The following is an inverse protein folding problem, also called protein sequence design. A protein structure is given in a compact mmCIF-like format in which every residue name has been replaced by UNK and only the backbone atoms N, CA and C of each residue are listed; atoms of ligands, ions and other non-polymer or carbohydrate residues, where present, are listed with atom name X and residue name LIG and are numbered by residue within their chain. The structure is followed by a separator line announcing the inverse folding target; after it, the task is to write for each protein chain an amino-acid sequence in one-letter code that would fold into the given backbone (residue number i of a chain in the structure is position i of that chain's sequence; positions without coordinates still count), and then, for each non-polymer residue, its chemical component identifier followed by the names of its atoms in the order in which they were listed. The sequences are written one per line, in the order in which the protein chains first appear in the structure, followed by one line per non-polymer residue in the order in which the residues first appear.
data_IF_474505075423
#
_entry.id   IF_474505075423
#
_cell.length_a   1.000
_cell.length_b   1.000
_cell.length_c   1.000
_cell.angle_alpha   90.00
_cell.angle_beta   90.00
_cell.angle_gamma   90.00
#
_symmetry.space_group_name_H-M   'P 1'
#
loop_
_entity.id
_entity.type
_entity.pdbx_description
1 polymer ?
#
# COMPACT_ATOMS: atom_id res chain seq x y z
N UNK A 1 24.59 -28.72 -0.39
CA UNK A 1 24.13 -28.90 1.31
C UNK A 1 23.05 -28.29 1.97
N UNK A 2 23.22 -26.81 1.47
CA UNK A 2 22.50 -25.70 1.95
C UNK A 2 20.87 -26.11 1.87
N UNK A 3 20.96 -26.24 0.43
CA UNK A 3 19.12 -26.02 -0.19
C UNK A 3 18.33 -27.91 0.49
N UNK A 4 19.40 -28.72 0.64
CA UNK A 4 19.03 -29.90 1.12
C UNK A 4 18.52 -29.36 2.68
N UNK A 5 19.36 -29.15 3.45
CA UNK A 5 19.12 -28.73 4.68
C UNK A 5 18.01 -27.40 4.58
N UNK A 6 17.29 -26.67 4.12
CA UNK A 6 16.31 -25.60 4.17
C UNK A 6 15.03 -26.65 4.23
N UNK A 7 15.12 -27.16 2.68
CA UNK A 7 14.21 -28.18 2.79
C UNK A 7 13.62 -29.10 3.92
N UNK A 8 14.62 -29.26 4.57
CA UNK A 8 14.36 -30.64 5.77
C UNK A 8 13.64 -29.26 6.54
N UNK A 9 14.00 -28.28 7.04
CA UNK A 9 13.61 -27.43 8.14
C UNK A 9 11.98 -26.69 7.68
N UNK A 10 11.64 -26.47 6.47
CA UNK A 10 10.44 -26.43 5.82
C UNK A 10 9.51 -27.35 5.93
N UNK A 11 10.14 -28.35 6.03
CA UNK A 11 9.04 -29.57 5.92
C UNK A 11 9.06 -30.02 7.49
N UNK A 12 10.17 -29.71 8.22
CA UNK A 12 9.58 -29.55 9.91
C UNK A 12 8.76 -29.19 10.24
N UNK A 13 8.96 -27.31 10.26
CA UNK A 13 7.70 -26.46 10.55
C UNK A 13 6.71 -26.49 9.90
N UNK A 14 6.51 -27.15 8.75
CA UNK A 14 4.84 -27.35 8.19
C UNK A 14 4.65 -28.34 9.00
N UNK A 15 4.95 -29.71 9.49
CA UNK A 15 4.55 -30.67 10.26
C UNK A 15 4.16 -30.04 11.77
N UNK A 16 4.85 -29.46 12.39
CA UNK A 16 4.81 -28.68 13.63
C UNK A 16 3.87 -28.31 13.56
N UNK A 17 3.67 -27.02 12.48
CA UNK A 17 2.31 -26.19 12.09
C UNK A 17 1.14 -26.86 12.31
N UNK A 18 1.13 -28.31 11.45
CA UNK A 18 -0.25 -28.81 11.41
C UNK A 18 -0.61 -29.53 12.68
N UNK A 19 0.68 -29.70 13.57
CA UNK A 19 -0.09 -30.87 14.26
C UNK A 19 -0.32 -29.58 15.82
N UNK A 20 0.80 -28.32 15.92
CA UNK A 20 0.42 -27.02 16.95
C UNK A 20 -0.30 -25.96 16.57
N UNK A 21 -0.58 -25.74 15.44
CA UNK A 21 -1.19 -24.54 14.90
C UNK A 21 0.13 -23.54 14.72
N UNK A 22 -0.22 -22.37 14.67
CA UNK A 22 0.64 -20.90 14.48
C UNK A 22 0.69 -20.43 15.79
N UNK A 23 1.48 -20.25 16.33
CA UNK A 23 1.51 -18.89 17.23
C UNK A 23 0.55 -17.65 17.12
N UNK A 24 -0.37 -17.96 18.32
CA UNK A 24 -1.03 -16.48 18.21
C UNK A 24 -0.53 -15.22 18.45
N UNK A 25 -1.18 -14.34 17.04
CA UNK A 25 -0.24 -12.95 16.99
C UNK A 25 -1.18 -11.93 17.88
N UNK A 26 -1.09 -11.14 18.47
CA UNK A 26 -1.40 -9.81 19.40
C UNK A 26 -2.72 -9.26 18.63
N UNK A 27 -3.80 -9.23 19.27
CA UNK A 27 -5.10 -8.26 18.45
C UNK A 27 -4.49 -6.90 18.09
N UNK A 28 -4.55 -6.46 17.05
CA UNK A 28 -4.20 -5.15 16.77
C UNK A 28 -4.82 -3.85 17.64
N UNK A 29 -4.26 -2.65 18.26
CA UNK A 29 -4.76 -2.17 18.85
C UNK A 29 -5.01 -1.00 17.54
N UNK A 30 -6.46 -0.27 17.45
CA UNK A 30 -6.37 0.68 16.22
C UNK A 30 -8.18 0.86 16.58
N UNK A 31 -7.90 2.01 16.03
CA UNK A 31 -9.42 2.86 15.99
C UNK A 31 -10.04 2.17 14.81
N UNK A 32 -11.73 2.33 14.99
CA UNK A 32 -12.67 1.30 14.41
C UNK A 32 -13.27 1.92 13.77
N UNK A 33 -13.81 2.89 14.59
CA UNK A 33 -15.04 4.19 14.29
C UNK A 33 -15.12 4.47 13.14
N UNK A 34 -15.27 4.58 11.97
CA UNK A 34 -15.43 5.45 10.67
C UNK A 34 -15.20 7.20 11.29
N UNK A 35 -16.31 7.28 11.88
CA UNK A 35 -16.55 8.78 11.82
C UNK A 35 -15.05 9.23 13.08
N UNK A 36 -14.90 8.91 13.95
CA UNK A 36 -13.14 8.83 14.27
C UNK A 36 -12.37 9.18 13.66
N UNK A 37 -11.75 7.88 12.34
CA UNK A 37 -10.65 8.16 11.74
C UNK A 37 -10.90 8.78 10.81
N UNK A 38 -12.35 9.14 9.99
CA UNK A 38 -12.39 10.02 9.48
C UNK A 38 -12.06 11.36 9.77
N UNK A 39 -12.29 12.00 11.58
CA UNK A 39 -12.19 12.88 11.94
C UNK A 39 -10.68 13.66 12.33
N UNK A 40 -9.80 12.45 12.57
CA UNK A 40 -9.11 12.27 12.80
C UNK A 40 -7.67 12.49 11.74
N UNK A 41 -8.35 12.04 10.61
CA UNK A 41 -7.51 12.37 9.20
C UNK A 41 -7.18 13.90 8.80
N UNK A 42 -8.67 14.26 8.77
CA UNK A 42 -9.42 15.58 8.37
C UNK A 42 -8.33 16.58 9.12
N UNK A 43 -8.41 16.13 10.93
CA UNK A 43 -7.62 17.39 11.45
C UNK A 43 -5.99 17.12 10.65
N UNK A 44 -5.53 16.19 10.98
CA UNK A 44 -4.32 16.31 10.33
C UNK A 44 -3.73 16.98 8.97
N UNK A 45 -4.46 16.69 7.71
CA UNK A 45 -4.96 17.15 6.48
C UNK A 45 -5.02 18.74 6.91
N UNK A 46 -5.54 19.30 7.72
CA UNK A 46 -6.34 21.15 8.13
C UNK A 46 -5.22 21.34 8.61
N UNK A 47 -3.79 20.71 9.50
CA UNK A 47 -3.01 21.13 9.98
C UNK A 47 -1.69 21.82 9.07
N UNK A 48 -1.24 22.75 9.68
CA UNK A 48 -0.44 23.35 9.16
C UNK A 48 0.83 22.25 8.99
N UNK A 49 1.38 21.57 9.73
CA UNK A 49 2.17 19.93 9.91
C UNK A 49 2.34 19.66 8.78
N UNK A 50 3.48 19.39 7.81
CA UNK A 50 3.49 17.82 6.83
C UNK A 50 3.19 16.82 8.10
N UNK A 51 2.49 15.66 6.87
CA UNK A 51 2.05 14.35 7.35
C UNK A 51 1.73 13.76 6.36
N UNK A 52 2.41 12.27 7.02
CA UNK A 52 1.96 11.10 6.32
C UNK A 52 1.33 9.84 6.74
N UNK A 53 0.03 9.44 6.15
CA UNK A 53 -0.81 8.54 6.50
C UNK A 53 -0.87 7.65 5.45
N UNK A 54 -0.43 6.04 6.23
CA UNK A 54 0.25 5.02 5.02
C UNK A 54 -0.33 3.63 5.38
N UNK A 55 -0.54 2.80 4.48
CA UNK A 55 -0.51 1.51 5.11
C UNK A 55 0.44 0.69 4.08
N UNK A 56 0.72 -0.47 5.03
CA UNK A 56 1.73 -1.42 4.38
C UNK A 56 1.00 -2.57 3.56
N UNK A 57 1.70 -2.68 2.47
CA UNK A 57 0.80 -3.95 1.67
C UNK A 57 1.63 -5.27 2.03
N UNK A 58 1.38 -6.36 1.92
CA UNK A 58 1.36 -7.41 2.64
C UNK A 58 2.17 -8.03 1.98
N UNK A 59 2.40 -7.91 0.60
CA UNK A 59 4.45 -8.64 -0.02
C UNK A 59 4.92 -7.21 0.59
N UNK A 60 5.06 -6.27 0.90
CA UNK A 60 5.87 -5.31 0.79
C UNK A 60 6.28 -5.72 2.61
N UNK A 61 5.77 -5.74 3.45
CA UNK A 61 5.65 -5.69 4.68
C UNK A 61 6.36 -7.48 5.12
N UNK A 62 6.11 -8.05 4.44
CA UNK A 62 6.42 -9.68 4.31
C UNK A 62 7.74 -9.74 3.78
N UNK A 63 8.30 -8.60 2.94
CA UNK A 63 9.81 -8.87 2.54
C UNK A 63 10.39 -8.46 3.90
N UNK A 64 9.77 -7.08 4.35
CA UNK A 64 11.00 -6.61 5.34
C UNK A 64 11.39 -7.58 6.52
N UNK A 65 9.62 -8.30 6.78
CA UNK A 65 10.02 -9.32 7.87
C UNK A 65 10.76 -10.33 7.67
N UNK A 66 11.28 -10.80 6.17
CA UNK A 66 12.10 -12.00 5.99
C UNK A 66 13.65 -11.02 5.91
N UNK A 67 13.40 -9.94 5.71
CA UNK A 67 15.23 -8.85 6.21
C UNK A 67 15.21 -9.09 7.64
N UNK A 68 14.64 -9.18 8.60
CA UNK A 68 14.66 -9.07 9.83
C UNK A 68 15.18 -10.56 10.48
N UNK A 69 15.08 -11.51 9.51
CA UNK A 69 15.22 -13.07 9.74
C UNK A 69 16.75 -12.92 9.37
N UNK A 70 16.94 -12.63 8.43
CA UNK A 70 18.57 -12.86 7.34
C UNK A 70 19.46 -11.80 8.55
N UNK A 71 18.99 -10.38 8.96
CA UNK A 71 20.53 -9.62 9.10
C UNK A 71 19.72 -9.37 10.61
N UNK A 72 18.92 -9.37 11.09
CA UNK A 72 18.83 -8.90 12.57
C UNK A 72 18.12 -9.70 13.63
N UNK A 73 18.20 -11.20 13.23
CA UNK A 73 17.92 -12.55 14.36
C UNK A 73 19.22 -13.21 14.34
N UNK A 74 19.52 -13.82 15.34
CA UNK A 74 20.60 -14.74 15.33
C UNK A 74 19.48 -16.12 15.08
N UNK A 75 20.55 -17.23 14.04
CA UNK A 75 19.73 -18.97 14.00
C UNK A 75 18.88 -19.20 14.94
N UNK A 76 17.83 -19.67 14.84
CA UNK A 76 17.63 -20.58 16.38
C UNK A 76 16.68 -21.45 15.20
N UNK A 77 17.18 -22.17 15.45
CA UNK A 77 16.54 -23.88 14.37
C UNK A 77 15.25 -24.09 14.61
N UNK A 78 15.41 -24.74 16.73
CA UNK A 78 14.26 -24.94 16.84
C UNK A 78 12.63 -23.82 16.48
N UNK A 79 12.93 -22.98 17.17
CA UNK A 79 12.46 -21.64 17.32
C UNK A 79 11.58 -21.68 15.89
N UNK A 80 12.50 -21.25 14.59
CA UNK A 80 11.51 -21.49 13.08
C UNK A 80 11.02 -22.59 13.50
N UNK A 81 11.53 -24.17 13.91
CA UNK A 81 10.59 -25.02 13.42
C UNK A 81 9.26 -24.72 13.96
N UNK A 82 9.50 -23.76 15.18
CA UNK A 82 7.84 -23.80 15.99
C UNK A 82 7.13 -22.72 15.53
N UNK A 83 7.43 -22.08 14.24
CA UNK A 83 7.24 -20.79 13.75
C UNK A 83 7.69 -19.28 14.90
N UNK A 84 8.19 -19.33 15.32
CA UNK A 84 8.58 -18.34 16.85
C UNK A 84 9.50 -17.37 15.98
N UNK A 85 10.41 -17.85 15.06
CA UNK A 85 11.24 -16.97 14.48
C UNK A 85 11.24 -17.46 12.85
N UNK A 86 11.76 -16.38 12.32
CA UNK A 86 12.21 -15.63 10.70
C UNK A 86 13.13 -16.41 9.85
N UNK A 87 12.99 -16.82 8.93
CA UNK A 87 13.98 -17.98 8.03
C UNK A 87 14.93 -16.77 7.92
N UNK A 88 15.81 -17.43 8.19
CA UNK A 88 17.51 -16.28 7.95
C UNK A 88 18.20 -16.78 6.52
N UNK A 89 17.15 -16.71 5.55
CA UNK A 89 17.49 -16.93 3.85
C UNK A 89 16.36 -15.97 3.50
N UNK A 90 16.52 -15.98 2.07
CA UNK A 90 15.48 -15.50 1.59
C UNK A 90 15.05 -16.55 1.21
N UNK A 91 13.50 -16.04 1.56
CA UNK A 91 12.69 -16.89 0.71
C UNK A 91 12.15 -17.19 -1.08
N UNK A 92 12.09 -18.01 -1.75
CA UNK A 92 11.52 -17.61 -2.62
C UNK A 92 9.75 -17.31 -2.95
N UNK A 93 9.04 -17.34 -1.61
CA UNK A 93 8.23 -17.48 -1.67
C UNK A 93 8.18 -15.82 -1.02
N UNK A 94 8.95 -15.11 -0.90
CA UNK A 94 8.96 -13.96 -0.82
C UNK A 94 9.47 -12.59 -1.55
N UNK A 95 10.20 -13.34 -2.25
CA UNK A 95 11.11 -12.90 -3.31
C UNK A 95 10.64 -13.29 -4.78
N UNK A 96 9.26 -13.91 -5.37
CA UNK A 96 8.51 -13.91 -6.39
C UNK A 96 7.52 -12.80 -6.20
N UNK A 97 6.57 -12.70 -5.29
CA UNK A 97 5.63 -11.90 -5.18
C UNK A 97 6.03 -10.32 -4.93
N UNK A 98 7.10 -10.17 -4.26
CA UNK A 98 8.14 -9.30 -4.37
C UNK A 98 7.86 -8.59 -6.19
N UNK A 99 8.47 -9.42 -7.08
CA UNK A 99 8.39 -9.37 -8.68
C UNK A 99 7.78 -9.11 -9.16
N UNK A 100 6.54 -10.33 -8.86
CA UNK A 100 4.94 -10.30 -9.37
C UNK A 100 4.11 -9.66 -8.84
N UNK A 101 3.89 -9.21 -8.08
CA UNK A 101 2.45 -8.76 -7.23
C UNK A 101 3.53 -7.51 -6.57
N UNK A 102 4.23 -6.95 -6.35
CA UNK A 102 4.55 -5.42 -5.85
C UNK A 102 5.13 -4.94 -7.37
N UNK A 103 5.50 -5.36 -7.85
CA UNK A 103 6.34 -4.37 -9.20
C UNK A 103 7.86 -4.54 -9.08
N UNK A 104 8.22 -4.83 -8.02
CA UNK A 104 9.57 -4.88 -7.77
C UNK A 104 10.11 -5.56 -8.63
N UNK A 105 11.27 -5.10 -10.14
CA UNK A 105 11.46 -5.86 -10.98
C UNK A 105 12.63 -6.29 -11.25
N UNK A 106 13.05 -5.45 -9.82
CA UNK A 106 14.50 -6.05 -9.21
C UNK A 106 14.84 -6.91 -8.21
N UNK A 107 14.33 -8.02 -8.03
CA UNK A 107 14.03 -8.24 -6.81
C UNK A 107 15.42 -9.28 -6.65
N UNK A 108 16.51 -8.79 -6.46
CA UNK A 108 18.18 -9.69 -5.96
C UNK A 108 17.90 -9.51 -4.68
N UNK A 109 18.59 -10.36 -3.99
CA UNK A 109 18.92 -9.99 -2.48
C UNK A 109 19.61 -8.55 -1.63
N UNK A 110 20.77 -8.47 -2.30
CA UNK A 110 21.22 -7.24 -2.37
C UNK A 110 19.99 -5.53 -2.71
N UNK A 111 19.34 -5.78 -3.84
CA UNK A 111 18.39 -4.80 -3.51
C UNK A 111 16.92 -4.71 -2.69
N UNK A 112 15.96 -6.36 -1.94
CA UNK A 112 15.83 -6.90 -1.36
C UNK A 112 15.99 -6.35 0.15
N UNK A 113 17.57 -6.24 0.28
CA UNK A 113 18.28 -5.60 1.20
C UNK A 113 17.98 -3.77 1.47
N UNK A 114 18.28 -3.97 0.37
CA UNK A 114 18.04 -1.98 0.11
C UNK A 114 16.55 -1.17 0.53
N UNK A 115 15.76 -2.17 0.16
CA UNK A 115 14.51 -2.11 0.23
C UNK A 115 13.47 -1.98 1.45
N UNK A 116 14.23 -2.70 1.83
CA UNK A 116 13.91 -3.25 3.58
C UNK A 116 14.67 -2.42 5.14
N UNK A 117 15.61 -2.17 4.55
CA UNK A 117 16.15 -0.99 5.33
C UNK A 117 15.74 0.39 4.87
N UNK A 118 15.40 1.14 3.64
CA UNK A 118 14.43 2.04 3.31
C UNK A 118 13.11 1.88 3.86
N UNK A 119 12.39 1.27 3.87
CA UNK A 119 11.23 0.84 4.08
C UNK A 119 10.86 0.51 6.26
N UNK A 120 12.34 0.62 6.46
CA UNK A 120 12.31 0.75 8.23
C UNK A 120 12.94 2.42 8.43
N UNK A 121 13.71 2.90 7.89
CA UNK A 121 13.98 4.31 7.93
C UNK A 121 12.41 5.31 7.56
N UNK A 122 12.09 4.65 6.62
CA UNK A 122 10.18 5.40 6.44
C UNK A 122 9.48 5.60 7.82
N UNK A 123 9.67 4.38 8.41
CA UNK A 123 8.19 3.83 9.07
C UNK A 123 8.13 4.87 10.34
N UNK A 124 9.13 5.85 10.81
CA UNK A 124 8.48 6.18 11.93
C UNK A 124 8.14 7.81 11.01
N UNK A 125 7.74 7.76 9.88
CA UNK A 125 7.68 9.43 9.44
C UNK A 125 6.14 8.71 9.24
N UNK A 126 5.44 7.54 9.79
CA UNK A 126 4.46 7.53 9.59
C UNK A 126 3.03 7.98 10.56
N UNK A 127 2.49 8.91 10.16
CA UNK A 127 1.70 9.92 11.32
C UNK A 127 0.55 9.17 11.38
N UNK A 128 -0.53 8.41 10.52
CA UNK A 128 -1.34 7.79 10.69
C UNK A 128 -1.22 6.15 9.95
N UNK A 129 -1.25 4.71 10.36
CA UNK A 129 -1.23 4.24 9.84
C UNK A 129 -2.29 3.35 9.56
N UNK A 130 -3.05 2.90 8.34
CA UNK A 130 -4.28 2.29 8.71
C UNK A 130 -3.30 0.67 8.57
N UNK A 131 -3.83 -0.06 9.71
CA UNK A 131 -3.51 -0.95 10.37
C UNK A 131 -4.28 -2.02 9.69
N UNK A 132 -3.58 -3.51 9.06
CA UNK A 132 -4.14 -4.49 8.69
C UNK A 132 -3.45 -5.97 8.76
N UNK A 133 -2.16 -5.56 9.19
CA UNK A 133 -1.09 -6.81 9.37
C UNK A 133 -0.59 -6.74 10.78
N UNK A 134 -0.52 -8.52 10.88
CA UNK A 134 -0.05 -8.70 12.07
C UNK A 134 1.55 -8.19 12.12
N UNK A 135 2.03 -8.77 10.80
CA UNK A 135 3.69 -8.11 10.79
C UNK A 135 4.26 -6.97 11.58
N UNK A 136 3.27 -5.97 11.65
CA UNK A 136 3.36 -4.47 11.81
C UNK A 136 3.58 -4.39 13.75
N UNK A 137 3.39 -5.76 14.59
CA UNK A 137 3.54 -6.15 15.45
C UNK A 137 5.67 -5.80 15.75
N UNK A 138 6.06 -6.57 14.69
CA UNK A 138 7.68 -6.75 14.97
C UNK A 138 8.35 -5.12 14.47
N UNK A 139 7.46 -3.93 14.15
CA UNK A 139 8.33 -3.13 13.95
C UNK A 139 7.29 -1.81 14.95
N UNK A 140 7.35 -2.52 16.21
CA UNK A 140 6.38 -1.53 17.54
C UNK A 140 7.40 -0.25 18.00
N UNK A 141 8.44 -0.87 17.41
CA UNK A 141 9.54 0.88 18.08
C UNK A 141 9.65 2.06 16.89
N UNK A 142 9.73 1.28 15.73
CA UNK A 142 9.39 1.79 14.49
C UNK A 142 8.40 3.18 14.75
N UNK A 143 7.08 2.46 14.82
CA UNK A 143 6.21 2.75 15.29
C UNK A 143 5.37 3.30 16.03
N UNK A 144 6.06 3.61 17.12
CA UNK A 144 5.56 3.44 18.26
C UNK A 144 5.06 5.38 18.58
N UNK A 145 4.96 6.39 17.60
CA UNK A 145 4.57 7.77 17.34
C UNK A 145 3.07 7.53 16.63
N UNK A 146 2.85 6.21 16.17
CA UNK A 146 2.39 6.31 14.77
C UNK A 146 0.26 6.10 15.44
N UNK A 147 -0.40 6.95 15.08
CA UNK A 147 -1.87 6.70 15.27
C UNK A 147 -2.46 5.80 14.23
N UNK A 148 -3.04 4.22 14.94
CA UNK A 148 -3.24 3.30 14.24
C UNK A 148 -4.86 3.10 13.96
N UNK A 149 -5.31 3.29 12.72
CA UNK A 149 -6.83 3.11 12.45
C UNK A 149 -6.91 1.93 11.81
N UNK A 150 -8.03 1.54 11.92
CA UNK A 150 -8.74 -0.14 10.73
C UNK A 150 -8.50 0.56 9.40
N UNK A 151 -8.10 -0.48 8.57
CA UNK A 151 -7.82 -0.13 7.06
C UNK A 151 -8.97 -0.17 5.98
N UNK A 152 -10.03 -0.93 6.29
CA UNK A 152 -11.13 -0.54 5.65
C UNK A 152 -12.50 0.74 5.81
N UNK A 153 -12.34 1.37 7.33
CA UNK A 153 -13.31 2.74 7.25
C UNK A 153 -11.87 3.98 6.81
N UNK A 154 -10.79 3.74 6.59
CA UNK A 154 -9.47 4.59 6.34
C UNK A 154 -10.07 5.04 4.47
N UNK A 155 -10.77 4.23 4.01
CA UNK A 155 -11.52 4.71 2.48
C UNK A 155 -12.21 5.63 2.67
N UNK A 156 -12.81 6.74 2.35
CA UNK A 156 -13.45 7.98 2.47
C UNK A 156 -15.17 7.75 2.10
N UNK A 157 -15.19 6.61 2.32
CA UNK A 157 -16.77 6.01 1.71
C UNK A 157 -17.90 5.49 3.42
N UNK A 158 -17.11 5.77 4.20
CA UNK A 158 -17.69 5.05 5.56
C UNK A 158 -17.81 5.64 6.24
N UNK A 159 -18.15 7.18 6.34
CA UNK A 159 -17.91 8.12 7.61
C UNK A 159 -19.41 9.35 6.92
N UNK A 160 -20.32 9.59 8.20
CA UNK A 160 -21.14 10.89 8.02
C UNK A 160 -20.12 11.70 7.03
N UNK A 161 -18.48 12.12 7.55
CA UNK A 161 -18.12 13.76 7.12
C UNK A 161 -17.02 12.52 6.52
N UNK A 162 -16.98 12.60 4.96
CA UNK A 162 -15.94 12.09 4.53
C UNK A 162 -14.51 13.07 4.93
N UNK A 163 -13.23 12.11 4.80
CA UNK A 163 -11.90 12.52 5.20
C UNK A 163 -11.89 13.60 3.86
N UNK A 164 -12.06 13.48 2.95
CA UNK A 164 -12.12 14.34 1.69
C UNK A 164 -12.15 15.58 1.93
N UNK A 165 -13.10 15.55 2.47
CA UNK A 165 -13.59 17.58 2.42
C UNK A 165 -12.69 17.99 2.67
N UNK A 166 -11.28 17.84 3.43
CA UNK A 166 -10.21 18.67 3.63
C UNK A 166 -9.47 18.87 2.78
N UNK A 167 -9.58 18.58 1.66
CA UNK A 167 -9.32 18.16 0.15
C UNK A 167 -9.60 19.60 -0.67
N UNK A 168 -10.83 19.85 -0.06
CA UNK A 168 -12.01 20.91 -0.74
C UNK A 168 -11.03 22.32 -1.10
N UNK A 169 -10.78 22.92 -2.59
CA UNK A 169 -10.06 23.55 -2.48
C UNK A 169 -8.34 24.09 -2.49
N UNK A 170 -8.25 22.54 -2.66
CA UNK A 170 -6.31 22.30 -2.31
C UNK A 170 -5.50 22.37 -3.73
N UNK A 171 -4.50 22.65 -3.65
CA UNK A 171 -3.96 21.57 -5.15
C UNK A 171 -3.31 20.44 -4.69
N UNK A 172 -4.08 19.01 -5.34
CA UNK A 172 -4.06 17.72 -4.61
C UNK A 172 -3.48 16.78 -5.99
N UNK A 173 -2.22 16.64 -6.06
CA UNK A 173 -1.07 15.76 -6.82
C UNK A 173 -1.80 13.74 -6.49
N UNK A 174 -2.30 13.30 -7.66
CA UNK A 174 -1.91 12.20 -7.94
C UNK A 174 -1.14 11.45 -8.29
N UNK A 175 -0.58 10.65 -7.63
CA UNK A 175 0.30 9.88 -8.39
C UNK A 175 -0.35 8.43 -8.05
N UNK A 176 -0.50 7.72 -9.61
CA UNK A 176 -1.43 6.58 -9.90
C UNK A 176 -1.37 6.04 -11.14
N UNK A 177 -1.23 4.86 -11.64
CA UNK A 177 -0.99 4.09 -12.89
C UNK A 177 -2.21 4.82 -13.53
N UNK A 178 -3.32 4.98 -13.09
CA UNK A 178 -4.51 4.91 -13.93
C UNK A 178 -4.45 6.80 -14.10
N UNK A 179 -3.60 7.80 -14.37
CA UNK A 179 -3.92 9.17 -14.40
C UNK A 179 -4.52 9.70 -15.08
N UNK A 180 -4.83 9.18 -16.59
CA UNK A 180 -5.44 9.54 -17.56
C UNK A 180 -6.89 9.85 -17.38
N UNK A 181 -7.49 7.93 -16.83
CA UNK A 181 -8.87 7.98 -16.60
C UNK A 181 -9.27 8.74 -15.15
N UNK A 182 -8.39 9.13 -14.21
CA UNK A 182 -8.25 10.47 -13.55
C UNK A 182 -8.66 11.27 -13.68
N UNK A 183 -8.00 11.92 -14.47
CA UNK A 183 -8.40 13.26 -14.95
C UNK A 183 -9.85 13.28 -15.91
N UNK A 184 -10.11 12.67 -16.34
CA UNK A 184 -11.60 12.55 -17.55
C UNK A 184 -12.23 12.44 -16.51
N UNK A 185 -12.87 11.48 -15.15
CA UNK A 185 -13.22 10.84 -14.28
C UNK A 185 -13.73 12.07 -13.49
N UNK A 186 -12.53 12.90 -13.43
CA UNK A 186 -12.89 14.18 -12.14
C UNK A 186 -13.61 15.27 -12.44
N UNK A 187 -13.39 15.49 -14.11
CA UNK A 187 -14.17 16.12 -15.12
C UNK A 187 -15.84 16.07 -14.64
N UNK A 188 -16.10 15.04 -14.33
CA UNK A 188 -17.52 14.74 -14.22
C UNK A 188 -17.48 14.22 -13.16
N UNK A 189 -16.84 14.54 -11.79
CA UNK A 189 -17.43 14.31 -10.70
C UNK A 189 -18.73 14.01 -9.85
N UNK A 190 -19.37 14.90 -10.21
CA UNK A 190 -20.58 14.99 -9.85
C UNK A 190 -21.46 14.14 -10.31
N UNK A 191 -21.06 12.90 -11.06
CA UNK A 191 -21.93 11.70 -11.37
C UNK A 191 -21.27 10.83 -10.69
N UNK A 192 -20.46 10.79 -10.01
CA UNK A 192 -19.67 9.32 -9.67
C UNK A 192 -19.70 9.02 -8.18
N UNK A 193 -19.79 9.89 -7.29
CA UNK A 193 -20.83 9.43 -5.87
C UNK A 193 -21.84 10.02 -5.43
N UNK A 194 -22.48 9.54 -5.00
CA UNK A 194 -24.51 10.29 -4.37
C UNK A 194 -23.69 11.15 -3.45
N UNK A 195 -22.65 11.21 -2.80
CA UNK A 195 -22.23 12.53 -1.55
C UNK A 195 -21.10 13.38 -2.48
N UNK A 196 -21.35 14.36 -2.47
CA UNK A 196 -20.27 14.50 -3.68
C UNK A 196 -19.23 15.35 -2.64
N UNK A 197 -19.50 15.54 -1.18
CA UNK A 197 -18.50 15.19 -0.17
C UNK A 197 -16.75 14.39 -0.65
N UNK A 198 -17.59 13.34 -0.99
CA UNK A 198 -16.83 12.15 -1.65
C UNK A 198 -15.47 12.48 -1.88
N UNK A 199 -16.10 13.17 -3.50
CA UNK A 199 -14.79 13.81 -4.13
C UNK A 199 -15.27 15.37 -4.56
N UNK A 200 -14.72 16.25 -3.48
CA UNK A 200 -14.93 17.59 -3.70
C UNK A 200 -14.54 18.17 -4.46
N UNK A 201 -14.24 19.51 -4.91
CA UNK A 201 -13.64 20.53 -5.79
C UNK A 201 -12.56 20.76 -5.41
N UNK A 202 -10.95 20.62 -6.06
CA UNK A 202 -10.06 20.83 -5.68
C UNK A 202 -9.33 21.16 -7.50
N UNK A 203 -7.78 21.46 -6.94
CA UNK A 203 -6.87 22.03 -8.24
C UNK A 203 -6.38 20.28 -8.43
N UNK A 204 -6.78 19.70 -9.79
CA UNK A 204 -5.95 18.19 -9.88
C UNK A 204 -4.74 18.35 -10.31
N UNK A 205 -4.00 17.72 -9.89
CA UNK A 205 -2.52 17.64 -10.85
C UNK A 205 -2.47 15.85 -10.89
N UNK A 206 -1.83 15.08 -11.71
CA UNK A 206 -1.64 13.86 -11.92
C UNK A 206 0.25 13.51 -12.57
N UNK A 207 0.35 12.60 -11.68
CA UNK A 207 1.56 11.64 -12.73
C UNK A 207 1.48 10.29 -12.41
N UNK A 208 1.28 10.00 -13.75
CA UNK A 208 1.08 8.54 -14.26
C UNK A 208 2.52 7.92 -13.53
N UNK A 209 2.35 6.72 -12.28
CA UNK A 209 2.99 5.91 -11.76
C UNK A 209 3.23 4.93 -12.41
N UNK A 210 4.97 4.38 -12.39
CA UNK A 210 5.26 3.40 -13.07
C UNK A 210 4.81 2.55 -12.81
N UNK A 211 4.41 1.05 -13.37
CA UNK A 211 3.60 -0.15 -13.39
C UNK A 211 4.29 -1.09 -13.76
N UNK A 212 4.68 -2.15 -12.77
CA UNK A 212 5.90 -2.98 -13.36
C UNK A 212 5.53 -4.46 -12.90
N UNK A 213 4.35 -4.47 -12.86
CA UNK A 213 3.64 -5.76 -11.75
C UNK A 213 3.22 -6.99 -13.30
N UNK A 214 2.97 -8.20 -12.54
CA UNK A 214 3.31 -9.44 -13.55
C UNK A 214 4.90 -9.73 -14.26
N UNK A 215 5.48 -10.40 -12.91
CA UNK A 215 7.00 -9.53 -13.77
C UNK A 215 7.73 -9.11 -15.08
N UNK A 216 7.13 -7.70 -14.63
CA UNK A 216 7.24 -7.07 -15.56
C UNK A 216 8.27 -5.91 -15.37
N UNK A 217 9.07 -5.77 -16.72
CA UNK A 217 10.42 -4.28 -16.39
C UNK A 217 9.98 -3.46 -17.42
N UNK A 218 10.39 -2.06 -17.04
CA UNK A 218 10.41 -0.58 -17.21
C UNK A 218 11.79 -0.52 -18.04
N UNK A 219 11.73 -0.19 -19.59
CA UNK A 219 13.28 -0.37 -20.33
C UNK A 219 13.17 0.78 -20.13
N UNK A 220 13.06 2.05 -19.58
CA UNK A 220 13.47 2.89 -19.06
C UNK A 220 14.48 3.68 -17.61
N UNK A 221 14.50 2.33 -17.22
CA UNK A 221 14.96 2.18 -16.12
C UNK A 221 15.79 0.42 -15.39
N UNK A 222 17.25 0.64 -15.14
CA UNK A 222 18.13 -0.42 -14.59
C UNK A 222 17.43 -1.07 -13.68
N UNK A 223 16.94 -0.24 -12.67
CA UNK A 223 16.72 -0.66 -11.05
C UNK A 223 15.33 0.25 -10.89
N UNK A 224 14.26 -1.13 -10.06
CA UNK A 224 13.42 -0.14 -9.09
C UNK A 224 13.86 0.95 -8.48
N UNK A 225 14.50 1.24 -8.17
CA UNK A 225 15.42 2.25 -7.30
C UNK A 225 15.06 3.71 -8.16
N UNK A 226 15.70 3.35 -9.69
CA UNK A 226 15.85 4.41 -10.37
C UNK A 226 14.32 4.98 -11.15
N UNK A 227 13.48 3.86 -11.11
CA UNK A 227 12.11 4.37 -11.41
C UNK A 227 11.50 5.36 -10.19
N UNK A 228 11.76 4.59 -8.75
CA UNK A 228 11.69 5.37 -7.59
C UNK A 228 11.94 6.93 -7.85
N UNK A 229 13.37 7.10 -8.12
CA UNK A 229 14.02 8.50 -7.84
C UNK A 229 13.19 9.40 -9.38
N UNK A 230 13.31 8.94 -10.41
CA UNK A 230 12.71 9.58 -11.45
C UNK A 230 11.20 9.63 -10.78
N UNK A 231 10.40 8.66 -10.01
CA UNK A 231 8.94 9.45 -9.33
C UNK A 231 9.05 10.58 -8.56
N UNK A 232 10.18 10.64 -7.86
CA UNK A 232 10.47 11.46 -6.51
C UNK A 232 10.84 12.87 -7.43
N UNK A 233 11.66 12.46 -9.02
CA UNK A 233 11.76 13.88 -9.41
C UNK A 233 10.78 14.46 -10.07
N UNK A 234 9.66 13.50 -10.14
CA UNK A 234 8.77 14.28 -10.96
C UNK A 234 7.75 14.81 -10.02
N UNK A 235 7.68 14.55 -8.85
CA UNK A 235 6.57 15.02 -7.72
C UNK A 235 7.41 16.21 -7.24
N UNK A 236 8.90 16.39 -6.85
CA UNK A 236 9.55 18.06 -6.73
C UNK A 236 9.25 18.98 -7.93
N UNK A 237 9.14 18.33 -9.24
CA UNK A 237 8.82 19.92 -10.02
C UNK A 237 7.44 20.38 -9.85
N UNK A 238 6.17 19.88 -8.96
CA UNK A 238 5.03 19.88 -8.81
C UNK A 238 4.89 20.95 -8.04
N UNK A 239 3.94 21.76 -7.73
CA UNK A 239 3.28 23.07 -6.64
C UNK A 239 2.09 22.39 -5.99
N UNK A 240 1.75 21.45 -4.97
CA UNK A 240 1.02 21.00 -4.65
C UNK A 240 0.75 21.11 -2.77
N UNK A 241 -0.39 20.91 -2.05
CA UNK A 241 -0.68 20.77 -0.44
C UNK A 241 -0.42 19.77 -0.30
N UNK A 242 -1.32 18.53 -1.21
CA UNK A 242 -1.63 17.02 -0.41
C UNK A 242 -1.16 15.92 -1.65
N UNK A 243 -0.33 15.28 -1.48
CA UNK A 243 -0.36 14.51 -2.44
C UNK A 243 -1.02 12.93 -2.32
N UNK A 244 -1.91 12.57 -2.81
CA UNK A 244 -2.38 11.02 -2.86
C UNK A 244 -1.78 9.99 -3.68
N UNK A 245 -1.88 8.90 -3.13
CA UNK A 245 -0.66 7.88 -3.52
C UNK A 245 -1.39 6.71 -3.28
N UNK A 246 -1.33 5.51 -4.61
CA UNK A 246 -1.93 4.78 -5.23
C UNK A 246 -1.19 3.77 -6.06
N UNK A 247 0.10 3.69 -5.76
CA UNK A 247 0.54 3.09 -7.06
C UNK A 247 2.01 1.63 -6.25
N UNK A 248 1.32 1.07 -5.81
CA UNK A 248 2.31 -0.02 -5.87
C UNK A 248 2.97 -0.09 -4.39
N UNK A 249 4.00 -0.63 -4.88
CA UNK A 249 5.56 -0.93 -3.87
C UNK A 249 6.00 0.18 -3.61
N UNK A 250 5.78 1.18 -4.44
CA UNK A 250 5.82 3.19 -4.21
C UNK A 250 5.59 3.55 -3.61
N UNK A 251 3.98 3.32 -3.20
CA UNK A 251 3.29 4.47 -2.33
C UNK A 251 4.02 5.09 -1.24
N UNK A 252 4.52 3.79 -0.20
CA UNK A 252 5.29 4.14 1.06
C UNK A 252 6.09 4.97 0.97
N UNK A 253 7.24 4.46 0.36
CA UNK A 253 8.89 5.76 0.15
C UNK A 253 8.29 6.81 -0.61
N UNK A 254 7.58 6.91 -1.79
CA UNK A 254 6.96 8.16 -2.03
C UNK A 254 6.21 9.07 -1.18
N UNK A 255 5.36 8.13 -0.04
CA UNK A 255 4.72 8.97 1.14
C UNK A 255 6.25 9.59 1.80
N UNK A 256 6.33 9.14 2.65
CA UNK A 256 7.85 9.44 3.13
C UNK A 256 8.47 10.53 2.27
N UNK A 257 9.27 10.38 1.09
CA UNK A 257 9.42 11.64 0.15
C UNK A 257 8.98 12.84 0.34
N UNK A 258 7.13 12.57 0.59
CA UNK A 258 6.51 14.03 0.37
C UNK A 258 6.43 14.49 1.45
N UNK A 259 6.44 13.42 2.98
CA UNK A 259 6.59 14.18 3.80
C UNK A 259 7.86 15.13 4.50
N UNK A 260 9.14 14.46 3.86
CA UNK A 260 10.12 14.77 3.89
C UNK A 260 10.26 15.99 3.29
N UNK A 261 9.67 16.26 2.39
CA UNK A 261 9.51 17.82 1.54
C UNK A 261 8.38 19.09 2.15
N UNK A 262 8.02 18.91 2.82
CA UNK A 262 7.30 19.69 4.41
C UNK A 262 5.63 19.36 3.32
N UNK A 263 5.49 18.43 2.83
CA UNK A 263 4.00 18.03 2.18
C UNK A 263 3.00 17.51 3.07
N UNK A 264 1.83 16.88 2.70
CA UNK A 264 1.37 16.14 3.00
C UNK A 264 1.11 14.92 2.39
N UNK A 265 0.83 13.90 2.99
CA UNK A 265 0.45 12.29 1.39
C UNK A 265 -0.13 11.64 2.29
N UNK A 266 -0.96 11.12 1.75
CA UNK A 266 -2.10 10.03 1.59
C UNK A 266 -1.83 8.69 1.01
N UNK A 267 -1.25 7.76 1.52
CA UNK A 267 -0.88 6.52 0.75
C UNK A 267 -2.46 5.86 1.48
N UNK A 268 -2.87 5.52 0.14
CA UNK A 268 -4.42 5.10 -0.09
C UNK A 268 -3.84 2.69 -0.35
N UNK A 269 -3.07 3.47 -0.95
CA UNK A 269 -2.99 1.80 -1.88
C UNK A 269 -3.65 1.70 -3.38
N UNK A 270 -4.41 0.75 -3.72
CA UNK A 270 -5.01 0.41 -5.25
C UNK A 270 -6.78 0.77 -4.93
N UNK A 271 -6.95 1.09 -3.46
CA UNK A 271 -8.24 1.62 -3.50
C UNK A 271 -8.57 2.89 -3.72
N UNK A 272 -7.71 3.66 -3.99
CA UNK A 272 -7.57 5.51 -4.17
C UNK A 272 -7.98 5.10 -5.60
N UNK A 273 -8.41 4.27 -6.84
CA UNK A 273 -8.96 4.76 -8.17
C UNK A 273 -10.14 4.69 -7.59
N UNK A 274 -11.17 4.06 -6.74
CA UNK A 274 -12.64 4.07 -5.93
C UNK A 274 -13.03 5.87 -6.19
N UNK A 275 -11.86 5.82 -5.24
CA UNK A 275 -12.07 7.54 -4.98
C UNK A 275 -12.61 8.31 -6.66
N UNK A 276 -12.23 7.89 -7.37
CA UNK A 276 -12.31 8.28 -8.86
C UNK A 276 -13.48 7.73 -9.95
N UNK A 277 -14.28 6.75 -8.91
CA UNK A 277 -15.05 5.95 -9.61
C UNK A 277 -14.56 4.80 -10.56
N UNK A 278 -13.43 4.65 -10.65
CA UNK A 278 -12.57 3.32 -11.24
C UNK A 278 -12.83 2.18 -10.95
N UNK A 279 -13.70 1.45 -11.27
CA UNK A 279 -13.99 -0.12 -11.13
C UNK A 279 -12.43 -1.03 -11.15
N UNK A 280 -12.81 -2.03 -10.50
CA UNK A 280 -11.50 -3.33 -10.20
C UNK A 280 -12.36 -4.41 -10.10
N UNK A 281 -11.68 -5.74 -10.71
CA UNK A 281 -12.45 -7.26 -10.59
C UNK A 281 -12.70 -7.20 -8.67
N UNK A 282 -12.15 -6.69 -7.83
CA UNK A 282 -12.14 -7.08 -6.31
C UNK A 282 -13.02 -6.36 -5.90
N UNK A 283 -13.31 -5.25 -5.97
CA UNK A 283 -14.57 -4.15 -5.34
C UNK A 283 -15.68 -4.57 -6.29
N UNK A 284 -15.93 -5.06 -7.33
CA UNK A 284 -17.20 -5.67 -7.96
C UNK A 284 -18.09 -6.61 -7.04
N UNK A 285 -16.90 -7.51 -6.46
CA UNK A 285 -16.98 -8.71 -5.78
C UNK A 285 -18.15 -8.20 -4.09
N UNK A 286 -19.63 -8.34 -4.95
CA UNK A 286 -20.32 -7.83 -2.87
C UNK A 286 -20.09 -8.87 -1.50
N UNK A 287 -18.93 -10.09 -2.34
CA UNK A 287 -18.62 -10.64 -0.74
C UNK A 287 -16.82 -10.42 -0.71
N UNK A 288 -16.60 -9.29 -1.17
CA UNK A 288 -15.46 -8.78 -0.69
C UNK A 288 -15.15 -8.33 0.50
N UNK A 289 -16.38 -7.61 1.56
CA UNK A 289 -15.81 -7.48 3.03
C UNK A 289 -17.81 -7.43 3.27
N UNK A 290 -17.30 -8.50 4.54
CA UNK A 290 -19.11 -8.13 5.28
C UNK A 290 -19.52 -7.10 5.62
N UNK A 291 -19.06 -6.21 6.04
CA UNK A 291 -18.95 -5.03 6.80
C UNK A 291 -19.19 -3.38 5.56
N UNK A 292 -18.33 -3.49 5.29
CA UNK A 292 -17.89 -1.90 3.73
C UNK A 292 -18.02 -2.99 2.10
N UNK A 293 -19.56 -2.87 1.61
CA UNK A 293 -19.73 -3.52 0.74
C UNK A 293 -19.35 -2.04 -0.46
N UNK A 294 -18.32 -2.19 -0.88
CA UNK A 294 -17.99 -1.37 -1.96
C UNK A 294 -18.58 -1.38 -3.57
N UNK A 295 -19.29 -2.32 -3.78
CA UNK A 295 -20.21 -2.88 -5.33
C UNK A 295 -21.38 -2.36 -4.81
N UNK A 296 -21.40 -1.59 -3.99
CA UNK A 296 -23.08 -0.91 -3.57
C UNK A 296 -22.87 0.20 -3.81
N UNK A 297 -21.18 0.97 -4.08
CA UNK A 297 -20.84 2.52 -4.32
C UNK A 297 -21.01 2.80 -5.70
N UNK A 298 -20.98 1.67 -6.60
CA UNK A 298 -20.87 2.28 -7.87
C UNK A 298 -22.23 2.29 -8.53
N UNK A 299 -21.69 2.73 -9.92
CA UNK A 299 -23.45 3.43 -10.55
C UNK A 299 -22.46 3.19 -11.95
N UNK A 300 -23.86 3.75 -12.99
CA UNK A 300 -23.86 4.11 -14.70
C UNK A 300 -22.41 4.67 -15.00
N UNK A 301 -22.43 5.58 -14.14
CA UNK A 301 -20.74 6.49 -14.57
C UNK A 301 -19.30 6.09 -14.05
N UNK A 302 -19.47 4.81 -13.34
CA UNK A 302 -18.01 3.97 -13.25
C UNK A 302 -17.78 3.47 -14.02
N UNK A 303 -16.19 3.88 -14.42
CA UNK A 303 -15.42 2.99 -15.58
C UNK A 303 -14.61 2.50 -14.72
N UNK A 304 -14.29 1.30 -15.94
CA UNK A 304 -12.92 0.46 -15.96
C UNK A 304 -11.69 1.70 -16.33
N UNK A 305 -10.34 0.89 -15.80
CA UNK A 305 -9.38 1.71 -16.45
C UNK A 305 -8.99 1.72 -18.45
N UNK A 306 -8.93 2.16 -18.63
CA UNK A 306 -8.44 2.37 -20.16
C UNK A 306 -7.71 1.18 -20.55
N UNK A 307 -7.33 0.75 -21.74
CA UNK A 307 -6.28 -0.41 -22.24
C UNK A 307 -5.00 -0.08 -22.07
N UNK A 308 -4.74 1.23 -22.22
CA UNK A 308 -3.18 2.10 -22.41
C UNK A 308 -2.93 2.07 -20.66
N UNK A 309 -3.57 1.58 -19.74
CA UNK A 309 -3.46 1.76 -18.85
C UNK A 309 -3.73 0.58 -17.59
N UNK A 310 -4.01 -0.50 -18.68
CA UNK A 310 -4.02 -1.80 -18.20
C UNK A 310 -2.70 -3.17 -18.59
N UNK A 311 -2.34 -3.33 -17.51
CA UNK A 311 -1.08 -4.07 -17.93
C UNK A 311 -1.60 -5.33 -18.81
N UNK A 312 -0.53 -5.83 -19.65
CA UNK A 312 -0.77 -7.07 -20.75
C UNK A 312 -1.23 -8.82 -19.45
N UNK A 313 -0.36 -8.50 -18.38
CA UNK A 313 -0.32 -9.63 -17.39
C UNK A 313 -1.22 -8.93 -16.25
N UNK A 314 -1.97 -8.19 -16.68
CA UNK A 314 -3.18 -7.76 -15.32
C UNK A 314 -3.78 -9.37 -14.15
N UNK A 315 -4.51 -10.20 -15.42
CA UNK A 315 -5.07 -11.04 -14.69
C UNK A 315 -3.99 -12.22 -13.78
N UNK A 316 -2.60 -11.83 -13.91
CA UNK A 316 -1.74 -12.83 -12.94
C UNK A 316 -1.66 -12.08 -11.68
N UNK A 317 -1.94 -11.13 -11.82
CA UNK A 317 -2.10 -10.13 -10.40
C UNK A 317 -3.43 -10.16 -9.38
N UNK A 318 -3.62 -11.02 -9.08
CA UNK A 318 -4.62 -11.61 -8.27
C UNK A 318 -5.77 -11.31 -8.78
N UNK A 319 -5.85 -11.89 -9.95
CA UNK A 319 -6.87 -12.44 -10.85
C UNK A 319 -7.91 -11.19 -11.82
N UNK A 320 -6.61 -10.06 -11.71
CA UNK A 320 -6.87 -8.34 -12.43
C UNK A 320 -8.14 -7.61 -11.13
N UNK A 321 -7.22 -7.94 -9.83
CA UNK A 321 -8.49 -7.13 -8.71
C UNK A 321 -8.60 -5.17 -8.85
N UNK A 322 -7.75 -4.89 -9.33
CA UNK A 322 -7.43 -3.59 -9.85
C UNK A 322 -8.04 -3.36 -11.09
N UNK A 323 -8.57 -4.24 -12.00
CA UNK A 323 -9.23 -3.87 -13.31
C UNK A 323 -9.72 -4.63 -13.99
#
# INVERSE_FOLDING_TARGET
MQKKFIKLLKKLRQRHIQKYGLPQHRLLCRETDPNIIADQIRKRLLSPEPCMLSRFGAVEIGCVVNYLGVYRQKRKIIKYIKGEAFPWWWEEDTMYPMRNNAGFFSATPELLKRFSEMMIEDMPLIDILASWRFEEEYFSKELQHTYKIDFEPYNPFWSDVPWTTALEGKKVLVVHPFAETIQKQYLRKELIHKDPRVLPTFDLQTIKAIQTIGNQSDSRFETWFDALESMKSEIDKRDYDVCLLGCGAYGMPLAAHVKRSGKKAVHIGGSLQLLFGIRGARWENSNYNATYNYSKLMNEYWVKPSETETPQKARQVEEGCYW
#
